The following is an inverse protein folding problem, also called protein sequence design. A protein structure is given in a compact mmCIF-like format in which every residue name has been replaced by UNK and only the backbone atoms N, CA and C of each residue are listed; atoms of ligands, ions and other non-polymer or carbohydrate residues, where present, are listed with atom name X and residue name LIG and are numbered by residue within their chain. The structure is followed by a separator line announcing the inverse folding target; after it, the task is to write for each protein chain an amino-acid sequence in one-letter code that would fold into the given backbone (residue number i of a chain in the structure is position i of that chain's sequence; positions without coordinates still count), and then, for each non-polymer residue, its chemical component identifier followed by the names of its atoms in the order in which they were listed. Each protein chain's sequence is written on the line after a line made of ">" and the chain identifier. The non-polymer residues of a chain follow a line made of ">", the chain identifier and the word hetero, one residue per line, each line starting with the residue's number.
data_IF_423198084135
#
_entry.id   IF_423198084135
#
_cell.length_a   1.000
_cell.length_b   1.000
_cell.length_c   1.000
_cell.angle_alpha   90.00
_cell.angle_beta   90.00
_cell.angle_gamma   90.00
#
_symmetry.space_group_name_H-M   'P 1'
#
loop_
_entity.id
_entity.type
_entity.pdbx_description
1 polymer ?
#
# COMPACT_ATOMS: atom_id res chain seq x y z
N UNK A 1 14.95 -20.22 4.04
CA UNK A 1 15.98 -18.86 5.00
C UNK A 1 17.19 -20.06 5.26
N UNK A 2 17.64 -20.62 6.29
CA UNK A 2 18.71 -21.37 7.51
C UNK A 2 19.72 -21.72 5.63
N UNK A 3 18.91 -22.58 4.98
CA UNK A 3 19.96 -23.11 4.29
C UNK A 3 20.59 -22.43 3.52
N UNK A 4 19.67 -21.33 2.69
CA UNK A 4 20.34 -19.92 1.88
C UNK A 4 21.86 -19.10 2.70
N UNK A 5 21.38 -19.04 4.32
CA UNK A 5 22.30 -18.34 4.88
C UNK A 5 23.55 -19.02 4.54
N UNK A 6 23.25 -20.75 5.43
CA UNK A 6 24.36 -21.35 5.25
C UNK A 6 25.25 -21.55 3.40
N UNK A 7 24.42 -21.52 2.81
CA UNK A 7 24.75 -21.66 1.11
C UNK A 7 25.68 -20.21 1.18
N UNK A 8 25.39 -19.21 1.84
CA UNK A 8 25.80 -18.00 1.37
C UNK A 8 27.27 -17.99 2.62
N UNK A 9 27.32 -17.97 3.96
CA UNK A 9 28.23 -18.68 4.30
C UNK A 9 29.88 -19.51 3.87
N UNK A 10 29.24 -19.80 2.78
CA UNK A 10 30.19 -21.28 2.32
C UNK A 10 30.46 -20.56 0.79
N UNK A 11 30.59 -19.04 0.85
CA UNK A 11 31.55 -18.36 -0.15
C UNK A 11 30.52 -19.10 -1.94
N UNK A 12 29.29 -19.60 -2.11
CA UNK A 12 28.53 -19.70 -3.00
C UNK A 12 28.14 -18.72 -3.81
N UNK A 13 27.68 -17.79 -3.30
CA UNK A 13 27.55 -16.84 -3.66
C UNK A 13 28.85 -15.70 -4.15
N UNK A 14 29.64 -15.52 -3.92
CA UNK A 14 31.11 -15.32 -4.55
C UNK A 14 31.35 -15.39 -5.38
N UNK A 15 31.34 -17.04 -5.62
CA UNK A 15 31.85 -18.11 -6.70
C UNK A 15 30.89 -17.71 -7.84
N UNK A 16 29.50 -17.07 -7.77
CA UNK A 16 28.94 -16.96 -9.01
C UNK A 16 28.99 -15.66 -9.51
N UNK A 17 29.23 -14.81 -8.13
CA UNK A 17 30.02 -13.80 -8.74
C UNK A 17 31.31 -13.42 -9.32
N UNK A 18 32.08 -14.07 -8.58
CA UNK A 18 33.29 -14.16 -9.89
C UNK A 18 32.96 -14.48 -10.91
N UNK A 19 31.89 -15.69 -11.59
CA UNK A 19 31.62 -16.26 -12.69
C UNK A 19 31.45 -14.91 -13.74
N UNK A 20 30.33 -14.51 -12.77
CA UNK A 20 29.63 -13.45 -13.44
C UNK A 20 30.70 -12.02 -14.22
N UNK A 21 31.96 -11.69 -13.02
CA UNK A 21 32.35 -10.77 -13.41
C UNK A 21 33.79 -10.65 -14.13
N UNK A 22 34.26 -12.09 -14.08
CA UNK A 22 35.41 -12.78 -14.87
C UNK A 22 35.78 -13.23 -15.93
N UNK A 23 34.56 -14.34 -16.06
CA UNK A 23 34.55 -15.46 -17.49
C UNK A 23 34.11 -14.65 -18.55
N UNK A 24 34.50 -14.92 -19.89
CA UNK A 24 34.17 -14.71 -21.33
C UNK A 24 32.09 -15.01 -20.86
N UNK A 25 32.00 -13.77 -20.87
CA UNK A 25 30.05 -13.59 -21.23
C UNK A 25 29.55 -14.69 -22.13
N UNK A 26 29.93 -14.71 -22.94
CA UNK A 26 29.23 -16.38 -23.53
C UNK A 26 29.63 -17.37 -23.40
N UNK A 27 30.37 -17.07 -22.65
CA UNK A 27 30.87 -18.77 -22.13
C UNK A 27 29.60 -18.58 -20.67
N UNK A 28 28.94 -18.08 -20.23
CA UNK A 28 28.20 -17.88 -19.17
C UNK A 28 26.69 -18.82 -19.46
N UNK A 29 26.48 -19.60 -18.73
CA UNK A 29 25.28 -20.61 -18.82
C UNK A 29 24.43 -19.96 -18.21
N UNK A 30 23.29 -20.45 -18.96
CA UNK A 30 21.40 -19.44 -17.83
C UNK A 30 21.67 -20.63 -16.22
N UNK A 31 21.89 -21.56 -16.49
CA UNK A 31 22.18 -22.56 -14.92
C UNK A 31 23.05 -21.89 -14.71
N UNK A 32 23.61 -20.74 -14.74
CA UNK A 32 24.51 -19.89 -13.66
C UNK A 32 23.38 -18.92 -12.95
N UNK A 33 22.70 -17.99 -13.76
CA UNK A 33 21.76 -16.90 -13.82
C UNK A 33 20.73 -17.70 -12.35
N UNK A 34 19.92 -18.80 -13.27
CA UNK A 34 18.97 -19.65 -12.69
C UNK A 34 19.54 -19.68 -11.09
N UNK A 35 20.57 -20.30 -10.84
CA UNK A 35 21.03 -20.83 -9.55
C UNK A 35 21.11 -19.31 -8.66
N UNK A 36 21.40 -18.38 -9.12
CA UNK A 36 20.99 -17.13 -7.97
C UNK A 36 19.87 -16.29 -8.40
N UNK A 37 19.13 -16.63 -9.05
CA UNK A 37 17.86 -16.51 -8.39
C UNK A 37 17.17 -17.39 -7.33
N UNK A 38 17.41 -18.60 -7.37
CA UNK A 38 16.82 -19.80 -6.41
C UNK A 38 17.36 -18.98 -5.37
N UNK A 39 18.28 -18.62 -4.81
CA UNK A 39 19.04 -18.30 -3.91
C UNK A 39 18.43 -16.99 -3.29
N UNK A 40 17.98 -16.11 -3.80
CA UNK A 40 17.03 -14.84 -4.01
C UNK A 40 15.27 -15.01 -3.71
N UNK A 41 14.62 -15.81 -4.39
CA UNK A 41 13.24 -15.88 -4.56
C UNK A 41 13.05 -16.27 -3.98
N UNK A 42 11.59 -15.81 -3.45
CA UNK A 42 11.02 -16.57 -1.76
C UNK A 42 12.41 -16.25 -0.59
N UNK A 43 13.66 -15.78 -0.90
CA UNK A 43 14.11 -15.81 0.74
C UNK A 43 13.67 -14.24 1.59
N UNK A 44 14.01 -14.45 2.40
CA UNK A 44 13.43 -12.94 3.55
C UNK A 44 14.59 -12.10 3.11
N UNK A 45 14.46 -10.84 3.60
CA UNK A 45 14.87 -9.43 3.39
C UNK A 45 16.22 -9.39 3.59
N UNK A 46 16.51 -9.86 5.09
CA UNK A 46 17.54 -10.28 5.65
C UNK A 46 18.50 -10.73 4.74
N UNK A 47 18.09 -12.17 4.02
CA UNK A 47 19.00 -12.79 3.18
C UNK A 47 19.13 -12.16 2.15
N UNK A 48 18.16 -11.54 1.48
CA UNK A 48 18.17 -10.61 0.60
C UNK A 48 19.75 -9.50 0.62
N UNK A 49 19.82 -9.03 1.94
CA UNK A 49 20.75 -7.98 2.05
C UNK A 49 21.76 -8.42 2.35
N UNK A 50 21.89 -9.92 3.07
CA UNK A 50 23.24 -10.61 3.27
C UNK A 50 24.12 -10.96 1.76
N UNK A 51 22.89 -11.25 0.89
CA UNK A 51 23.27 -11.72 -0.66
C UNK A 51 24.25 -10.02 -1.41
N UNK A 52 23.07 -9.03 -1.16
CA UNK A 52 23.86 -7.20 -1.56
C UNK A 52 24.96 -7.29 -0.79
N UNK A 53 25.37 -7.18 0.72
CA UNK A 53 26.79 -6.93 1.33
C UNK A 53 27.84 -8.15 0.12
N UNK A 54 27.87 -8.88 -0.36
CA UNK A 54 28.57 -9.93 -1.59
C UNK A 54 28.71 -9.09 -2.41
N UNK A 55 27.96 -7.57 -2.73
CA UNK A 55 28.18 -6.23 -4.15
C UNK A 55 27.91 -7.29 -5.63
N UNK A 56 26.71 -7.72 -5.36
CA UNK A 56 26.13 -8.58 -6.58
C UNK A 56 26.55 -7.60 -7.71
N UNK A 57 26.24 -6.39 -7.86
CA UNK A 57 25.70 -5.64 -8.92
C UNK A 57 27.02 -5.49 -9.98
N UNK A 58 28.49 -5.33 -9.91
CA UNK A 58 29.15 -5.89 -10.99
C UNK A 58 28.86 -6.94 -11.75
N UNK A 59 29.09 -7.78 -11.04
CA UNK A 59 28.51 -9.27 -11.84
C UNK A 59 27.01 -8.95 -12.58
N UNK A 60 26.06 -8.88 -11.80
CA UNK A 60 24.59 -9.00 -12.30
C UNK A 60 24.53 -7.86 -13.60
N UNK A 61 24.74 -6.99 -13.58
CA UNK A 61 24.74 -6.09 -14.58
C UNK A 61 25.89 -5.93 -16.00
N UNK A 62 26.80 -6.78 -15.71
CA UNK A 62 27.61 -7.10 -16.59
C UNK A 62 26.25 -8.26 -17.63
N UNK A 63 25.36 -9.51 -17.07
CA UNK A 63 24.93 -10.07 -17.36
C UNK A 63 23.32 -9.47 -18.06
N UNK A 64 23.65 -7.98 -17.67
CA UNK A 64 22.11 -7.63 -19.04
C UNK A 64 22.55 -7.30 -20.41
N UNK A 65 24.14 -7.43 -20.62
CA UNK A 65 24.67 -7.37 -21.70
C UNK A 65 24.64 -8.89 -22.61
N UNK A 66 24.05 -9.61 -21.78
CA UNK A 66 24.42 -10.68 -22.29
C UNK A 66 23.13 -11.13 -24.04
N UNK A 67 23.83 -11.92 -24.69
CA UNK A 67 22.92 -12.16 -26.07
C UNK A 67 21.79 -12.98 -25.87
N UNK A 68 21.91 -14.31 -25.16
CA UNK A 68 20.63 -14.71 -24.33
C UNK A 68 19.99 -13.76 -23.75
N UNK A 69 18.82 -12.97 -24.08
CA UNK A 69 17.64 -13.21 -23.66
C UNK A 69 17.07 -13.62 -21.71
N UNK A 70 17.15 -14.98 -21.74
CA UNK A 70 16.77 -15.45 -20.63
C UNK A 70 17.61 -15.11 -19.63
N UNK A 71 19.35 -15.00 -19.68
CA UNK A 71 20.06 -14.43 -18.72
C UNK A 71 20.10 -13.06 -18.56
N UNK A 72 19.78 -12.18 -19.65
CA UNK A 72 19.82 -10.93 -19.48
C UNK A 72 17.87 -10.88 -18.38
N UNK A 73 17.48 -11.88 -18.39
CA UNK A 73 15.81 -11.66 -17.64
C UNK A 73 16.16 -11.83 -16.38
N UNK A 74 17.29 -12.79 -16.31
CA UNK A 74 17.88 -13.35 -15.04
C UNK A 74 17.98 -12.82 -14.02
N UNK A 75 19.30 -11.72 -14.37
CA UNK A 75 19.71 -10.96 -14.22
C UNK A 75 18.98 -9.66 -13.85
N UNK A 76 17.95 -9.52 -15.15
CA UNK A 76 17.64 -7.72 -14.21
C UNK A 76 16.20 -8.22 -12.94
N UNK A 77 15.90 -9.44 -13.06
CA UNK A 77 14.79 -10.09 -11.71
C UNK A 77 15.54 -10.18 -10.63
N UNK A 78 17.04 -10.94 -10.63
CA UNK A 78 17.99 -10.45 -9.47
C UNK A 78 18.21 -9.47 -9.06
N UNK A 79 18.35 -8.41 -9.49
CA UNK A 79 18.47 -7.04 -9.52
C UNK A 79 17.11 -6.21 -8.63
N UNK A 80 16.40 -6.22 -9.58
CA UNK A 80 14.66 -6.18 -8.66
C UNK A 80 14.58 -6.62 -7.51
N UNK A 81 15.09 -8.01 -7.16
CA UNK A 81 14.43 -8.58 -6.01
C UNK A 81 15.66 -8.12 -4.62
N UNK A 82 16.79 -7.39 -5.50
CA UNK A 82 17.54 -6.86 -4.26
C UNK A 82 17.58 -4.94 -3.79
N UNK A 83 17.20 -4.53 -4.66
CA UNK A 83 16.15 -3.43 -4.89
C UNK A 83 15.12 -3.39 -3.56
N UNK A 84 14.03 -4.47 -4.14
CA UNK A 84 12.70 -4.63 -3.05
C UNK A 84 13.12 -5.01 -1.65
N UNK A 85 14.17 -5.51 -1.70
CA UNK A 85 14.34 -5.85 0.08
C UNK A 85 15.26 -4.48 0.52
N UNK A 86 15.74 -3.83 -0.38
CA UNK A 86 16.45 -2.40 0.18
C UNK A 86 15.74 -1.48 0.59
N UNK A 87 14.30 -1.29 -0.66
CA UNK A 87 13.20 -0.61 -0.13
C UNK A 87 12.36 -0.83 1.11
N UNK A 88 12.10 -2.39 0.96
CA UNK A 88 11.41 -2.29 1.88
C UNK A 88 11.88 -2.54 3.41
N UNK A 89 13.32 -2.15 3.70
CA UNK A 89 13.88 -2.44 4.87
C UNK A 89 14.73 -0.60 5.38
N UNK A 90 13.92 0.44 4.19
CA UNK A 90 14.60 1.73 4.72
C UNK A 90 13.44 2.62 4.23
N UNK A 91 13.54 3.39 4.70
CA UNK A 91 12.28 5.06 4.93
C UNK A 91 11.91 5.35 3.20
N UNK A 92 10.44 5.60 2.75
CA UNK A 92 10.90 5.78 1.58
C UNK A 92 10.78 7.43 0.94
N UNK A 93 10.84 8.08 2.35
CA UNK A 93 11.58 9.37 2.13
C UNK A 93 12.74 9.78 2.07
N UNK A 94 13.77 8.13 2.00
CA UNK A 94 14.98 8.74 1.90
C UNK A 94 15.39 8.14 0.88
N UNK A 95 16.69 8.72 0.12
CA UNK A 95 17.03 7.98 -1.83
C UNK A 95 17.03 6.08 -1.58
N UNK A 96 16.82 5.78 -2.63
CA UNK A 96 17.12 4.38 -2.22
C UNK A 96 18.45 4.01 -1.89
N UNK A 97 18.64 2.83 -0.38
CA UNK A 97 19.97 2.84 -0.15
C UNK A 97 21.01 1.99 -1.14
N UNK A 98 20.25 1.25 -2.26
CA UNK A 98 21.51 0.44 -3.45
C UNK A 98 21.85 1.57 -4.59
N UNK A 99 21.19 2.90 -4.58
CA UNK A 99 21.30 3.93 -5.43
C UNK A 99 22.90 3.78 -5.89
N UNK A 100 23.96 4.18 -4.90
CA UNK A 100 25.48 4.79 -5.10
C UNK A 100 25.90 2.88 -5.59
N UNK A 101 25.97 1.92 -4.45
CA UNK A 101 26.26 1.13 -5.63
C UNK A 101 25.67 0.51 -6.77
N UNK A 102 25.08 1.17 -7.31
CA UNK A 102 23.81 0.68 -9.04
C UNK A 102 24.97 1.53 -9.82
N UNK A 103 25.41 2.76 -9.11
CA UNK A 103 26.12 3.85 -9.98
C UNK A 103 27.39 3.49 -10.38
N UNK A 104 27.67 3.18 -8.80
CA UNK A 104 29.61 2.77 -9.38
C UNK A 104 29.81 1.91 -10.34
N UNK A 105 28.25 0.96 -10.59
CA UNK A 105 28.86 0.10 -11.64
C UNK A 105 28.26 0.27 -13.37
N UNK A 106 27.91 1.83 -13.12
CA UNK A 106 27.42 1.93 -14.34
C UNK A 106 25.89 1.09 -14.87
N UNK A 107 25.07 1.22 -13.67
CA UNK A 107 24.16 -0.45 -13.54
C UNK A 107 23.02 0.84 -13.75
N UNK A 108 22.73 1.83 -13.38
CA UNK A 108 21.49 2.68 -14.20
C UNK A 108 21.58 3.25 -15.96
N UNK A 109 22.46 3.04 -16.37
CA UNK A 109 22.85 3.33 -17.70
C UNK A 109 22.20 2.11 -18.66
N UNK A 110 22.73 0.54 -17.62
CA UNK A 110 22.71 -0.36 -18.51
C UNK A 110 21.46 -0.99 -18.56
N UNK A 111 20.72 -0.67 -17.46
CA UNK A 111 19.47 -1.11 -16.92
C UNK A 111 18.76 -0.06 -18.02
N UNK A 112 18.87 1.12 -18.18
CA UNK A 112 18.25 1.77 -19.33
C UNK A 112 18.56 1.24 -20.54
N UNK A 113 19.16 1.00 -21.14
CA UNK A 113 20.02 0.30 -22.12
C UNK A 113 18.73 -0.65 -22.70
N UNK A 114 18.90 -1.61 -21.90
CA UNK A 114 18.35 -2.65 -21.31
C UNK A 114 16.60 -2.74 -21.63
N UNK A 115 16.18 -1.46 -21.40
CA UNK A 115 14.93 -0.90 -21.83
C UNK A 115 14.72 -0.69 -23.05
N UNK A 116 15.43 -0.03 -23.44
CA UNK A 116 15.39 0.54 -25.17
C UNK A 116 15.50 -0.91 -25.86
N UNK A 117 16.56 -1.33 -25.63
CA UNK A 117 16.54 -2.36 -26.63
C UNK A 117 15.14 -3.36 -26.70
N UNK A 118 14.58 -3.21 -25.97
CA UNK A 118 12.84 -4.11 -25.96
C UNK A 118 13.05 -5.26 -26.64
N UNK A 119 13.94 -6.46 -26.26
CA UNK A 119 14.03 -7.78 -27.17
C UNK A 119 13.42 -8.33 -26.74
N UNK A 120 12.72 -8.47 -24.80
CA UNK A 120 11.78 -9.25 -24.06
C UNK A 120 11.31 -8.23 -23.64
N UNK A 121 9.77 -8.46 -23.42
CA UNK A 121 8.46 -8.00 -22.88
C UNK A 121 8.69 -8.25 -21.35
N UNK A 122 9.39 -9.13 -20.56
CA UNK A 122 9.95 -9.28 -19.52
C UNK A 122 10.88 -8.49 -18.89
N UNK A 123 11.93 -8.59 -19.44
CA UNK A 123 13.21 -7.99 -19.09
C UNK A 123 13.45 -5.88 -19.23
N UNK A 124 12.06 -5.62 -20.29
CA UNK A 124 11.84 -4.50 -20.55
C UNK A 124 10.99 -4.09 -19.23
N UNK A 125 9.99 -4.94 -18.85
CA UNK A 125 9.14 -4.49 -17.73
C UNK A 125 9.86 -4.22 -16.07
N UNK A 126 10.46 -5.46 -16.19
CA UNK A 126 11.65 -5.21 -15.24
C UNK A 126 12.48 -4.01 -15.08
N UNK A 127 12.94 -3.57 -15.85
CA UNK A 127 14.10 -2.65 -16.07
C UNK A 127 13.50 -1.37 -15.68
N UNK A 128 12.16 -1.52 -16.43
CA UNK A 128 11.70 -0.02 -15.99
C UNK A 128 11.33 0.29 -14.40
N UNK A 129 10.66 -1.16 -13.75
CA UNK A 129 10.23 -1.23 -12.32
C UNK A 129 11.64 -1.24 -11.77
N UNK A 130 12.69 -1.14 -11.89
CA UNK A 130 14.57 -1.75 -11.45
C UNK A 130 14.53 0.66 -11.17
N UNK A 131 14.24 1.01 -12.79
CA UNK A 131 14.64 2.22 -12.01
C UNK A 131 13.44 3.21 -11.35
N UNK A 132 12.21 2.76 -11.31
CA UNK A 132 11.22 3.34 -10.37
C UNK A 132 11.76 3.62 -8.77
N UNK A 133 12.19 1.98 -8.81
CA UNK A 133 12.86 1.92 -7.08
C UNK A 133 14.32 2.50 -7.16
N UNK A 134 15.29 2.32 -8.24
CA UNK A 134 16.47 2.95 -7.79
C UNK A 134 16.44 4.23 -7.49
N UNK A 135 15.43 5.41 -8.26
CA UNK A 135 15.11 6.96 -8.03
C UNK A 135 14.05 7.33 -7.52
N UNK A 136 14.22 6.31 -6.23
CA UNK A 136 13.12 6.74 -4.68
C UNK A 136 13.36 7.93 -4.58
N UNK A 137 12.66 8.70 -4.40
CA UNK A 137 13.16 10.19 -3.32
C UNK A 137 13.94 10.97 -4.18
N UNK A 138 14.62 10.38 -5.23
CA UNK A 138 15.57 11.13 -5.90
C UNK A 138 15.27 11.52 -7.67
N UNK A 139 15.71 12.62 -8.08
CA UNK A 139 15.63 13.42 -9.63
C UNK A 139 16.33 12.18 -10.38
N UNK A 140 15.24 11.78 -11.72
CA UNK A 140 15.84 11.37 -12.67
C UNK A 140 16.20 12.79 -13.83
N UNK A 141 17.61 13.23 -13.46
CA UNK A 141 18.43 14.03 -14.29
C UNK A 141 18.22 13.97 -16.02
N UNK A 142 18.45 12.96 -16.27
CA UNK A 142 18.32 12.84 -18.12
C UNK A 142 16.42 12.75 -18.41
N UNK A 143 16.57 14.09 -19.24
CA UNK A 143 15.20 14.39 -19.45
C UNK A 143 14.62 13.06 -20.57
N UNK A 144 15.37 12.51 -20.97
CA UNK A 144 14.31 11.35 -21.95
C UNK A 144 14.26 9.90 -20.91
N UNK A 145 15.37 9.80 -20.13
CA UNK A 145 14.87 9.00 -19.55
C UNK A 145 13.73 8.66 -18.15
N UNK A 146 13.58 9.93 -17.85
CA UNK A 146 13.12 10.38 -17.03
C UNK A 146 11.29 10.43 -18.02
N UNK A 147 11.07 11.19 -19.13
CA UNK A 147 9.75 11.16 -19.78
C UNK A 147 9.37 9.25 -20.13
N UNK A 148 10.43 8.73 -20.51
CA UNK A 148 10.34 7.40 -21.13
C UNK A 148 9.35 6.50 -19.88
N UNK A 149 10.50 6.31 -18.64
CA UNK A 149 10.22 5.52 -17.67
C UNK A 149 9.32 5.82 -17.28
N UNK A 150 8.71 6.72 -16.76
CA UNK A 150 7.78 7.46 -16.30
C UNK A 150 5.98 7.34 -17.38
N UNK A 151 6.34 7.15 -18.13
CA UNK A 151 5.37 7.21 -19.39
C UNK A 151 5.36 5.19 -19.65
N UNK A 152 6.22 4.89 -19.84
CA UNK A 152 6.15 3.17 -19.40
C UNK A 152 5.43 2.45 -18.09
N UNK A 153 5.82 3.10 -16.91
CA UNK A 153 4.89 3.16 -15.77
C UNK A 153 3.47 3.33 -16.13
N UNK A 154 3.13 4.36 -16.39
CA UNK A 154 1.48 4.27 -16.52
C UNK A 154 1.18 3.45 -17.26
N UNK A 155 2.04 3.27 -18.29
CA UNK A 155 0.91 1.82 -19.34
C UNK A 155 0.56 0.51 -18.41
N UNK A 156 1.56 0.23 -18.07
CA UNK A 156 1.52 -0.74 -16.87
C UNK A 156 0.49 -0.74 -16.14
N UNK A 157 0.33 0.57 -16.09
CA UNK A 157 -0.90 0.07 -14.61
C UNK A 157 -2.72 0.09 -15.63
N UNK A 158 -2.45 -0.66 -16.46
CA UNK A 158 -3.10 -1.19 -17.01
C UNK A 158 -2.88 -2.77 -17.55
N UNK A 159 -2.16 -3.22 -17.13
CA UNK A 159 -1.49 -4.76 -17.80
C UNK A 159 -2.24 -5.79 -17.07
N UNK A 160 -2.55 -6.78 -17.80
CA UNK A 160 -3.50 -7.89 -17.45
C UNK A 160 -3.13 -8.69 -16.29
N UNK A 161 -1.28 -8.44 -16.20
CA UNK A 161 -0.76 -8.96 -14.36
C UNK A 161 -0.80 -8.22 -13.40
N UNK A 162 -1.63 -8.48 -12.35
CA UNK A 162 -1.94 -7.69 -11.35
C UNK A 162 -0.68 -7.62 -10.56
N UNK A 163 0.54 -8.43 -10.36
CA UNK A 163 1.70 -8.01 -9.63
C UNK A 163 2.62 -6.76 -10.51
N UNK A 164 2.42 -6.96 -11.64
CA UNK A 164 2.87 -5.82 -12.88
C UNK A 164 2.18 -4.65 -12.46
N UNK A 165 0.70 -4.38 -12.49
CA UNK A 165 0.41 -3.28 -12.39
C UNK A 165 0.84 -2.80 -10.54
N UNK A 166 1.03 -3.58 -9.82
CA UNK A 166 0.86 -3.20 -8.42
C UNK A 166 2.81 -2.22 -8.26
N UNK A 167 3.25 -3.57 -9.03
CA UNK A 167 4.86 -2.85 -8.68
C UNK A 167 5.15 -1.89 -9.88
N UNK A 168 4.26 -1.28 -11.01
CA UNK A 168 4.43 -0.01 -11.55
C UNK A 168 3.51 1.17 -10.71
N UNK A 169 2.40 0.93 -9.97
CA UNK A 169 2.21 1.87 -9.08
C UNK A 169 3.44 2.20 -7.89
N UNK A 170 4.06 1.41 -7.53
CA UNK A 170 4.66 1.37 -6.35
C UNK A 170 6.02 1.85 -7.11
N UNK A 171 6.49 1.56 -8.28
CA UNK A 171 7.38 2.59 -8.91
C UNK A 171 7.30 4.08 -9.13
N UNK A 172 5.99 4.31 -9.84
CA UNK A 172 5.02 5.54 -9.73
C UNK A 172 5.64 6.41 -7.93
N UNK A 173 5.28 5.71 -7.19
CA UNK A 173 5.16 6.14 -5.74
C UNK A 173 6.09 6.74 -5.23
N UNK A 174 7.41 5.99 -5.73
CA UNK A 174 8.68 6.20 -5.24
C UNK A 174 9.24 7.18 -6.04
N UNK A 175 8.64 7.22 -7.51
CA UNK A 175 9.42 8.50 -8.28
C UNK A 175 8.45 9.67 -8.29
N UNK A 176 7.57 9.66 -7.60
CA UNK A 176 6.57 10.74 -7.09
C UNK A 176 7.08 11.57 -5.93
N UNK A 177 7.58 10.54 -4.80
CA UNK A 177 8.92 11.63 -3.86
C UNK A 177 9.67 12.80 -3.99
N UNK A 178 10.52 12.58 -5.58
CA UNK A 178 10.84 13.60 -6.17
C UNK A 178 10.12 14.71 -6.34
N UNK A 179 10.21 16.29 -6.53
CA UNK A 179 9.51 17.09 -7.02
C UNK A 179 8.94 16.87 -8.49
N UNK A 180 10.55 16.73 -9.38
CA UNK A 180 10.44 16.78 -10.65
C UNK A 180 10.35 15.71 -11.36
N UNK A 181 10.12 15.09 -11.15
CA UNK A 181 9.52 13.72 -11.14
C UNK A 181 8.24 13.34 -10.96
N UNK A 182 7.79 13.61 -10.13
CA UNK A 182 5.80 13.90 -9.67
C UNK A 182 5.24 14.90 -10.55
N UNK A 183 6.04 16.14 -11.04
CA UNK A 183 5.62 16.86 -11.83
C UNK A 183 5.53 16.44 -13.13
N UNK A 184 6.70 15.54 -13.76
CA UNK A 184 6.74 14.57 -14.71
C UNK A 184 5.00 13.60 -14.87
N UNK A 185 4.96 12.99 -13.80
CA UNK A 185 4.02 12.24 -13.38
C UNK A 185 2.41 12.38 -13.24
N UNK A 186 2.31 13.98 -13.06
CA UNK A 186 1.01 14.85 -12.77
C UNK A 186 0.87 15.50 -14.47
N UNK A 187 1.47 15.30 -15.07
CA UNK A 187 1.19 15.85 -16.94
C UNK A 187 0.21 14.81 -17.72
N UNK A 188 -0.78 15.52 -17.75
CA UNK A 188 -2.47 14.95 -18.39
C UNK A 188 -3.30 14.50 -16.85
N UNK A 189 -2.76 14.43 -15.76
CA UNK A 189 -3.59 14.34 -14.70
C UNK A 189 -5.02 15.18 -14.67
N UNK A 190 -5.99 14.59 -14.76
CA UNK A 190 -6.78 15.21 -14.60
C UNK A 190 -8.10 14.29 -13.54
N UNK A 191 -8.35 15.41 -12.46
CA UNK A 191 -9.67 14.86 -11.70
C UNK A 191 -10.48 14.28 -12.46
N UNK A 192 -11.18 15.61 -12.52
CA UNK A 192 -12.41 15.33 -13.63
C UNK A 192 -12.80 14.68 -14.62
N UNK A 193 -11.33 13.68 -15.26
CA UNK A 193 -11.48 12.76 -16.18
C UNK A 193 -11.42 11.15 -15.01
N UNK A 194 -10.93 11.21 -14.10
CA UNK A 194 -10.66 10.28 -13.37
C UNK A 194 -12.34 9.99 -12.48
N UNK A 195 -13.09 10.96 -12.50
CA UNK A 195 -14.18 10.86 -11.91
C UNK A 195 -15.18 10.68 -12.71
N UNK A 196 -15.27 10.84 -14.22
CA UNK A 196 -15.69 10.90 -15.16
C UNK A 196 -15.99 9.33 -15.57
N UNK A 197 -14.54 8.36 -15.37
CA UNK A 197 -14.58 7.23 -15.30
C UNK A 197 -15.06 6.74 -14.26
N UNK A 198 -14.65 6.87 -13.44
CA UNK A 198 -15.53 6.22 -12.85
C UNK A 198 -17.64 6.01 -12.41
N UNK A 199 -17.48 7.00 -12.44
CA UNK A 199 -18.98 7.30 -12.75
C UNK A 199 -19.81 6.52 -14.08
N UNK A 200 -18.62 5.29 -14.88
CA UNK A 200 -19.51 4.79 -16.21
C UNK A 200 -19.56 3.69 -15.67
N UNK A 201 -21.13 3.46 -15.77
CA UNK A 201 -21.68 2.20 -15.48
C UNK A 201 -21.64 0.68 -15.93
N UNK A 202 -21.09 0.10 -15.14
CA UNK A 202 -20.48 -1.41 -15.78
C UNK A 202 -21.83 -1.82 -17.18
N UNK A 203 -22.33 -1.46 -18.11
CA UNK A 203 -23.48 -1.62 -18.81
C UNK A 203 -22.37 -2.64 -20.27
N UNK A 204 -23.39 -2.89 -20.81
CA UNK A 204 -22.92 -3.86 -22.42
C UNK A 204 -22.13 -4.73 -22.24
N UNK A 205 -21.50 -5.74 -23.45
CA UNK A 205 -20.68 -6.85 -23.22
C UNK A 205 -19.65 -6.86 -22.51
N UNK A 206 -19.62 -8.32 -22.07
CA UNK A 206 -18.40 -8.69 -21.58
C UNK A 206 -17.09 -8.26 -21.28
N UNK A 207 -16.54 -7.51 -22.79
CA UNK A 207 -15.73 -7.01 -23.10
C UNK A 207 -15.35 -5.53 -22.78
N UNK A 208 -16.58 -5.13 -22.99
CA UNK A 208 -16.73 -3.32 -23.14
C UNK A 208 -16.94 -3.00 -21.20
N UNK A 209 -17.39 -4.24 -20.17
CA UNK A 209 -17.71 -4.05 -18.91
C UNK A 209 -16.25 -4.11 -18.60
N UNK A 210 -14.96 -5.34 -19.14
CA UNK A 210 -13.82 -5.44 -18.77
C UNK A 210 -13.07 -3.98 -18.95
N UNK A 211 -13.19 -3.61 -20.40
CA UNK A 211 -12.28 -2.25 -20.76
C UNK A 211 -12.68 -1.02 -19.66
N UNK A 212 -14.16 -1.16 -19.31
CA UNK A 212 -14.47 0.06 -18.19
C UNK A 212 -13.50 -0.16 -16.71
N UNK A 213 -13.97 -1.34 -16.43
CA UNK A 213 -13.33 -1.72 -15.19
C UNK A 213 -11.87 -1.65 -15.38
N UNK A 214 -10.96 -1.93 -16.18
CA UNK A 214 -9.58 -1.61 -16.33
C UNK A 214 -9.01 -0.33 -16.11
N UNK A 215 -10.36 0.47 -17.00
CA UNK A 215 -9.60 2.11 -16.87
C UNK A 215 -9.99 2.71 -15.75
N UNK A 216 -11.09 2.56 -14.89
CA UNK A 216 -11.25 2.98 -13.29
C UNK A 216 -10.17 2.52 -12.83
N UNK A 217 -9.52 1.01 -12.73
CA UNK A 217 -8.66 0.57 -12.09
C UNK A 217 -7.55 1.49 -12.32
N UNK A 218 -7.04 1.50 -13.50
CA UNK A 218 -5.92 2.41 -13.97
C UNK A 218 -5.96 3.78 -13.69
N UNK A 219 -6.96 4.73 -13.44
CA UNK A 219 -7.07 5.95 -12.66
C UNK A 219 -6.73 5.92 -11.44
N UNK A 220 -7.18 4.86 -10.89
CA UNK A 220 -7.16 4.90 -9.38
C UNK A 220 -6.22 4.40 -8.40
N UNK A 221 -4.93 3.67 -9.53
CA UNK A 221 -3.74 3.12 -9.41
C UNK A 221 -3.28 4.25 -9.33
N UNK A 222 -3.12 4.82 -10.54
CA UNK A 222 -2.39 6.17 -10.68
C UNK A 222 -2.55 7.18 -9.84
N UNK A 223 -4.06 7.56 -9.00
CA UNK A 223 -4.32 8.57 -7.99
C UNK A 223 -3.47 7.85 -6.81
N UNK A 224 -3.61 6.84 -6.61
CA UNK A 224 -2.89 6.25 -5.40
C UNK A 224 -1.49 6.65 -5.33
N UNK A 225 -0.78 6.19 -6.39
CA UNK A 225 0.74 6.76 -6.80
C UNK A 225 1.24 8.03 -6.50
N UNK A 226 0.64 9.00 -6.32
CA UNK A 226 0.78 10.48 -6.07
C UNK A 226 0.61 10.46 -4.80
N UNK A 227 -1.02 10.15 -3.85
CA UNK A 227 -1.68 9.99 -2.93
C UNK A 227 -1.05 9.77 -1.63
N UNK A 228 -0.76 8.14 -1.58
CA UNK A 228 0.07 7.12 -0.83
C UNK A 228 0.77 7.72 0.05
N UNK A 229 1.27 8.09 1.58
CA UNK A 229 2.00 8.43 2.22
C UNK A 229 2.00 9.49 2.13
N UNK A 230 1.71 10.44 1.68
CA UNK A 230 2.03 11.66 1.33
C UNK A 230 0.67 12.87 1.93
N UNK A 231 1.05 13.67 2.82
CA UNK A 231 0.43 14.82 3.28
C UNK A 231 0.17 16.00 2.24
N UNK A 232 -0.24 15.51 0.85
CA UNK A 232 -1.08 16.53 0.07
C UNK A 232 -2.32 16.41 0.02
N UNK A 233 -2.88 17.14 1.55
CA UNK A 233 -3.85 17.80 1.77
C UNK A 233 -4.79 18.50 0.72
N UNK A 234 -4.05 19.31 -0.10
CA UNK A 234 -4.64 20.19 -1.14
C UNK A 234 -5.28 19.08 -2.14
N UNK A 235 -4.54 18.21 -3.09
CA UNK A 235 -4.51 17.70 -3.61
C UNK A 235 -5.94 16.20 -3.54
N UNK A 236 -6.19 15.99 -1.89
CA UNK A 236 -7.13 15.61 -1.51
C UNK A 236 -8.92 15.96 -1.83
N UNK A 237 -8.17 17.58 -1.10
CA UNK A 237 -9.42 18.52 -1.23
C UNK A 237 -10.08 18.48 -2.86
N UNK A 238 -9.41 18.85 -3.53
CA UNK A 238 -9.25 19.03 -4.97
C UNK A 238 -9.83 17.82 -5.72
N UNK A 239 -9.17 16.93 -5.18
CA UNK A 239 -10.21 15.34 -5.79
C UNK A 239 -11.66 14.90 -5.27
N UNK A 240 -11.56 15.27 -4.04
CA UNK A 240 -13.09 15.34 -3.23
C UNK A 240 -13.88 16.10 -4.23
N UNK A 241 -13.89 17.92 -4.07
CA UNK A 241 -14.42 18.52 -4.91
C UNK A 241 -14.43 18.25 -6.73
N UNK A 242 -13.78 17.30 -7.10
CA UNK A 242 -13.78 16.49 -8.56
C UNK A 242 -15.14 15.65 -8.40
N UNK A 243 -15.15 15.17 -7.54
CA UNK A 243 -16.49 14.06 -7.45
C UNK A 243 -15.86 12.78 -7.41
N UNK A 244 -14.57 12.18 -7.06
CA UNK A 244 -13.79 11.10 -6.71
C UNK A 244 -14.73 10.61 -6.30
N UNK A 245 -14.47 10.67 -4.48
CA UNK A 245 -15.61 10.31 -3.26
C UNK A 245 -16.71 9.82 -3.79
N UNK A 246 -17.68 10.86 -4.48
CA UNK A 246 -18.87 10.70 -4.69
C UNK A 246 -19.14 9.46 -5.61
N UNK A 247 -18.66 9.61 -6.23
CA UNK A 247 -18.15 8.20 -7.50
C UNK A 247 -17.93 7.18 -6.91
N UNK A 248 -17.13 6.97 -6.04
CA UNK A 248 -16.59 5.33 -5.15
C UNK A 248 -17.68 5.43 -4.18
N UNK A 249 -18.76 5.89 -3.09
CA UNK A 249 -19.16 5.77 -2.70
C UNK A 249 -20.54 5.63 -3.25
N UNK A 250 -20.44 5.93 -4.14
CA UNK A 250 -21.81 5.16 -5.31
C UNK A 250 -21.34 3.80 -5.66
N UNK A 251 -20.36 3.30 -6.30
CA UNK A 251 -19.93 2.06 -6.44
C UNK A 251 -20.09 0.81 -5.48
N UNK A 252 -19.53 1.57 -4.29
CA UNK A 252 -19.62 0.58 -2.65
C UNK A 252 -21.00 0.09 -2.44
N UNK A 253 -21.66 1.27 -2.41
CA UNK A 253 -23.35 1.19 -2.31
C UNK A 253 -24.15 0.34 -3.30
N UNK A 254 -24.04 0.50 -4.75
CA UNK A 254 -24.58 0.07 -6.25
C UNK A 254 -24.09 -1.35 -6.74
N UNK A 255 -22.33 -1.59 -6.80
CA UNK A 255 -22.34 -2.32 -7.19
C UNK A 255 -22.35 -4.22 -6.70
N UNK A 256 -22.61 -5.15 -7.33
CA UNK A 256 -21.88 -6.14 -6.87
C UNK A 256 -20.53 -6.32 -6.34
N UNK A 257 -20.70 -6.53 -4.78
CA UNK A 257 -19.31 -6.59 -4.24
C UNK A 257 -18.15 -7.42 -4.95
N UNK A 258 -17.99 -8.94 -5.42
CA UNK A 258 -17.57 -9.40 -6.17
C UNK A 258 -16.63 -8.54 -7.35
N UNK A 259 -17.41 -7.64 -7.51
CA UNK A 259 -16.76 -6.29 -8.92
C UNK A 259 -16.40 -5.13 -8.20
N UNK A 260 -16.02 -5.09 -7.30
CA UNK A 260 -15.45 -4.20 -6.28
C UNK A 260 -13.69 -4.72 -6.00
N UNK A 261 -12.61 -4.37 -6.82
CA UNK A 261 -11.38 -4.92 -6.50
C UNK A 261 -10.35 -3.96 -5.36
N UNK A 262 -9.63 -4.45 -5.05
CA UNK A 262 -8.76 -3.61 -4.32
C UNK A 262 -8.36 -2.30 -4.48
N UNK A 263 -8.28 -1.70 -5.75
CA UNK A 263 -8.06 -0.03 -6.45
C UNK A 263 -8.83 0.75 -5.63
N UNK A 264 -10.52 0.07 -5.45
CA UNK A 264 -11.47 1.23 -5.51
C UNK A 264 -11.05 1.03 -3.74
N UNK A 265 -10.88 0.57 -2.96
CA UNK A 265 -10.63 0.78 -1.30
C UNK A 265 -9.55 1.28 -0.86
N UNK A 266 -8.66 1.14 -1.59
CA UNK A 266 -6.75 1.58 -1.68
C UNK A 266 -6.98 3.27 -1.85
N UNK A 267 -7.99 3.07 -3.14
CA UNK A 267 -7.93 4.89 -3.64
C UNK A 267 -8.59 5.74 -2.60
N UNK A 268 -9.58 4.51 -1.71
CA UNK A 268 -10.72 5.54 -0.81
C UNK A 268 -9.48 5.79 0.32
N UNK A 269 -9.01 4.33 1.15
CA UNK A 269 -8.11 4.79 2.05
C UNK A 269 -6.94 5.86 1.82
N UNK A 270 -6.69 6.16 0.79
CA UNK A 270 -5.58 7.26 0.55
C UNK A 270 -6.32 8.45 1.09
N UNK A 271 -7.38 9.06 0.90
CA UNK A 271 -8.01 10.12 1.41
C UNK A 271 -8.31 10.19 3.03
N UNK A 272 -8.24 9.01 3.29
CA UNK A 272 -8.33 8.91 5.17
C UNK A 272 -6.82 8.37 5.73
N UNK A 273 -6.06 8.55 5.20
CA UNK A 273 -4.42 8.03 5.62
C UNK A 273 -3.42 8.93 4.80
N UNK A 274 -2.47 9.51 5.16
CA UNK A 274 -2.65 10.30 6.60
C UNK A 274 -3.60 11.07 7.28
N UNK A 275 -4.21 11.05 7.60
CA UNK A 275 -5.49 11.82 8.12
C UNK A 275 -5.09 13.02 8.52
N UNK A 276 -6.47 13.86 7.78
CA UNK A 276 -6.17 15.66 8.25
C UNK A 276 -7.69 15.77 8.45
N UNK A 277 -8.03 16.64 9.66
CA UNK A 277 -9.05 17.47 9.96
C UNK A 277 -10.31 17.59 9.00
N UNK A 278 -9.55 18.50 7.86
CA UNK A 278 -10.06 18.88 6.78
C UNK A 278 -10.65 18.50 5.99
N UNK A 279 -9.80 17.10 5.73
CA UNK A 279 -10.32 15.97 5.03
C UNK A 279 -11.29 15.24 5.25
N UNK A 280 -11.04 14.76 6.48
CA UNK A 280 -12.07 13.91 7.00
C UNK A 280 -13.07 14.68 7.14
N UNK A 281 -13.73 16.25 7.01
CA UNK A 281 -15.10 16.93 7.71
C UNK A 281 -15.50 16.85 5.98
N UNK A 282 -14.68 17.08 5.09
CA UNK A 282 -15.32 16.85 3.93
C UNK A 282 -15.82 15.56 2.95
N UNK A 283 -14.66 14.60 3.59
CA UNK A 283 -15.46 13.05 3.45
C UNK A 283 -16.95 12.71 4.53
N UNK A 284 -17.01 13.31 5.65
CA UNK A 284 -18.28 13.01 6.61
C UNK A 284 -19.31 13.78 5.70
N UNK A 285 -19.16 14.83 5.28
CA UNK A 285 -20.09 15.91 4.42
C UNK A 285 -20.91 14.52 3.15
N UNK A 286 -20.12 13.84 2.47
CA UNK A 286 -20.47 12.95 1.58
C UNK A 286 -21.07 11.88 2.09
N UNK A 287 -21.33 11.30 3.32
CA UNK A 287 -22.48 10.30 4.10
C UNK A 287 -21.22 8.94 3.58
N UNK A 288 -20.15 8.88 3.99
CA UNK A 288 -19.36 7.52 3.83
C UNK A 288 -19.71 6.27 4.35
N UNK A 289 -20.34 6.50 5.52
CA UNK A 289 -20.97 5.24 6.26
C UNK A 289 -21.24 3.91 5.80
N UNK A 290 -22.51 4.32 5.18
CA UNK A 290 -23.55 3.15 4.50
C UNK A 290 -22.81 2.83 3.23
N UNK A 291 -22.13 3.45 2.63
CA UNK A 291 -21.23 2.78 1.34
C UNK A 291 -20.17 1.71 1.88
N UNK A 292 -19.61 2.09 3.07
CA UNK A 292 -18.02 1.74 3.71
C UNK A 292 -18.40 0.91 4.48
N UNK A 293 -19.96 0.76 5.36
CA UNK A 293 -19.81 -0.58 6.13
C UNK A 293 -20.54 -2.06 5.02
N UNK A 294 -21.52 -1.49 4.26
CA UNK A 294 -21.18 -2.98 2.87
C UNK A 294 -19.96 -3.15 2.73
N UNK A 295 -19.10 -2.57 2.19
CA UNK A 295 -17.68 -3.14 2.36
C UNK A 295 -17.26 -4.47 3.22
N UNK A 296 -17.89 -4.13 4.60
CA UNK A 296 -17.60 -5.68 5.82
C UNK A 296 -18.14 -6.62 5.42
N UNK A 297 -19.08 -6.83 4.67
CA UNK A 297 -19.56 -7.76 3.71
C UNK A 297 -18.62 -8.87 2.62
N UNK A 298 -17.25 -8.14 2.41
CA UNK A 298 -16.58 -8.34 1.55
C UNK A 298 -15.96 -9.98 2.04
N UNK A 299 -15.93 -10.55 0.58
CA UNK A 299 -14.99 -11.91 0.99
C UNK A 299 -13.26 -11.85 0.72
N UNK A 300 -12.75 -10.58 0.31
CA UNK A 300 -11.49 -10.50 0.25
C UNK A 300 -11.22 -9.86 1.94
N UNK A 301 -10.79 -10.40 2.42
CA UNK A 301 -10.30 -9.81 3.63
C UNK A 301 -9.55 -8.17 3.72
N UNK A 302 -8.49 -8.39 2.84
CA UNK A 302 -7.79 -7.04 2.80
C UNK A 302 -9.42 -5.91 1.87
N UNK A 303 -10.04 -6.80 1.82
CA UNK A 303 -11.31 -5.36 1.44
C UNK A 303 -12.08 -4.75 2.66
N UNK A 304 -12.34 -5.53 3.86
CA UNK A 304 -12.74 -5.25 4.63
C UNK A 304 -11.96 -4.94 5.74
N UNK A 305 -10.48 -4.76 5.65
CA UNK A 305 -9.65 -4.20 6.24
C UNK A 305 -9.41 -3.00 6.09
N UNK A 306 -9.27 -2.53 4.96
CA UNK A 306 -9.04 -1.07 4.25
C UNK A 306 -10.49 -0.15 4.47
N UNK A 307 -11.49 -1.18 4.24
CA UNK A 307 -12.67 -0.53 4.52
C UNK A 307 -13.01 -0.05 6.29
N UNK A 308 -12.78 -0.89 7.22
CA UNK A 308 -12.79 -0.71 8.70
C UNK A 308 -11.79 0.58 8.74
N UNK A 309 -10.28 -0.12 8.26
CA UNK A 309 -9.47 1.57 8.61
C UNK A 309 -10.07 2.94 8.18
N UNK A 310 -11.10 2.76 7.26
CA UNK A 310 -11.16 4.24 6.58
C UNK A 310 -11.97 4.44 7.66
N UNK A 311 -13.00 3.80 7.86
CA UNK A 311 -14.33 4.06 9.15
C UNK A 311 -13.81 4.31 10.06
N UNK A 312 -12.98 3.51 11.05
CA UNK A 312 -11.81 4.09 12.22
C UNK A 312 -11.14 5.63 11.76
N UNK A 313 -10.19 6.02 11.01
CA UNK A 313 -9.36 7.01 10.54
C UNK A 313 -11.01 8.51 10.78
N UNK A 314 -12.07 8.24 9.73
CA UNK A 314 -13.04 9.38 9.59
C UNK A 314 -13.55 9.38 11.75
N UNK A 315 -13.83 8.39 12.22
CA UNK A 315 -14.33 8.30 13.36
C UNK A 315 -12.87 9.10 14.36
N UNK A 316 -12.32 8.28 14.54
CA UNK A 316 -10.98 8.85 15.20
C UNK A 316 -10.67 10.30 15.35
N UNK A 317 -10.19 10.50 13.89
CA UNK A 317 -9.65 12.39 13.82
C UNK A 317 -11.02 13.22 13.92
N UNK A 318 -11.93 12.41 13.68
CA UNK A 318 -13.69 13.30 13.89
C UNK A 318 -13.51 14.08 15.23
N UNK A 319 -12.91 12.59 16.29
CA UNK A 319 -13.37 12.82 17.87
C UNK A 319 -12.34 13.89 18.62
N UNK A 320 -11.30 13.87 17.97
CA UNK A 320 -10.19 14.71 18.43
C UNK A 320 -10.96 16.12 18.49
N UNK A 321 -11.09 16.84 17.57
CA UNK A 321 -11.86 18.39 17.34
C UNK A 321 -12.86 18.54 18.97
N UNK A 322 -13.65 17.60 19.45
CA UNK A 322 -14.49 17.80 20.45
C UNK A 322 -14.20 17.12 21.71
N UNK A 323 -14.86 17.87 22.71
CA UNK A 323 -14.38 17.95 23.94
C UNK A 323 -14.50 16.16 24.68
N UNK A 324 -13.38 15.56 25.32
CA UNK A 324 -13.46 14.15 25.59
C UNK A 324 -14.91 13.90 26.39
N UNK A 325 -15.29 14.52 26.86
CA UNK A 325 -16.51 14.69 27.47
C UNK A 325 -17.74 14.38 27.29
N UNK A 326 -17.80 15.11 26.08
CA UNK A 326 -19.17 15.36 25.34
C UNK A 326 -19.42 13.85 24.34
N UNK A 327 -20.34 13.81 23.69
CA UNK A 327 -20.60 12.78 22.86
C UNK A 327 -20.06 12.45 21.85
N UNK A 328 -19.74 11.53 20.73
CA UNK A 328 -18.93 11.54 19.81
C UNK A 328 -20.18 12.39 18.88
N UNK A 329 -19.40 13.35 18.06
CA UNK A 329 -20.54 13.68 17.13
C UNK A 329 -21.10 13.15 16.22
N UNK A 330 -20.48 11.72 15.42
CA UNK A 330 -21.63 10.83 14.57
C UNK A 330 -21.81 9.93 15.23
N UNK A 331 -21.76 9.48 16.55
CA UNK A 331 -22.28 8.21 16.90
C UNK A 331 -24.05 8.30 16.50
N UNK A 332 -24.74 9.22 16.45
CA UNK A 332 -26.10 9.04 16.26
C UNK A 332 -26.30 8.89 14.57
N UNK A 333 -24.98 9.10 13.74
CA UNK A 333 -24.71 9.00 12.20
C UNK A 333 -24.70 7.45 12.02
N UNK A 334 -23.77 7.23 12.61
CA UNK A 334 -23.39 5.66 12.46
C UNK A 334 -24.00 4.66 13.02
N UNK A 335 -24.79 4.88 14.03
CA UNK A 335 -25.95 3.98 14.49
C UNK A 335 -27.13 4.07 13.58
N UNK A 336 -27.74 4.82 13.21
CA UNK A 336 -28.96 5.32 12.40
C UNK A 336 -28.74 4.36 10.73
N UNK A 337 -27.67 4.13 10.72
CA UNK A 337 -27.72 3.08 10.02
C UNK A 337 -26.75 1.43 9.53
N UNK A 338 -27.00 1.54 10.97
CA UNK A 338 -26.80 0.08 11.66
C UNK A 338 -25.42 -0.30 11.88
N UNK A 339 -24.28 1.00 12.02
CA UNK A 339 -23.13 0.73 12.08
C UNK A 339 -22.61 -0.07 12.62
N UNK A 340 -23.28 0.65 14.25
CA UNK A 340 -22.91 -0.29 15.06
C UNK A 340 -22.66 -1.77 15.15
N UNK A 341 -23.69 -2.28 15.02
CA UNK A 341 -23.93 -3.77 14.97
C UNK A 341 -23.08 -4.13 13.99
N UNK A 342 -23.28 -3.88 12.82
CA UNK A 342 -21.92 -4.11 11.85
C UNK A 342 -20.91 -4.30 11.90
N UNK A 343 -20.13 -3.18 12.86
CA UNK A 343 -19.04 -2.67 13.55
C UNK A 343 -18.87 -4.19 14.32
N UNK A 344 -19.56 -4.44 14.99
CA UNK A 344 -19.46 -5.73 16.38
C UNK A 344 -19.85 -6.80 15.59
N UNK A 345 -20.52 -6.92 14.44
CA UNK A 345 -20.45 -8.43 14.02
C UNK A 345 -18.95 -8.50 13.26
N UNK A 346 -18.80 -7.92 12.41
CA UNK A 346 -16.92 -8.06 11.98
C UNK A 346 -16.25 -8.52 13.21
N UNK A 347 -16.24 -7.67 14.34
CA UNK A 347 -14.83 -7.81 15.62
C UNK A 347 -15.62 -9.46 16.35
N UNK A 348 -17.05 -9.87 15.71
CA UNK A 348 -17.09 -10.97 16.39
C UNK A 348 -16.69 -12.28 15.47
N UNK A 349 -16.91 -12.00 13.96
CA UNK A 349 -16.74 -12.72 13.33
C UNK A 349 -15.38 -13.02 12.72
N UNK A 350 -14.86 -12.00 12.49
CA UNK A 350 -13.27 -11.58 11.61
C UNK A 350 -12.29 -12.91 12.76
N UNK A 351 -11.25 -13.55 11.88
CA UNK A 351 -10.00 -14.26 12.13
C UNK A 351 -8.79 -13.42 12.21
N UNK A 352 -9.43 -12.14 11.15
CA UNK A 352 -7.84 -11.22 11.14
C UNK A 352 -7.87 -10.48 12.51
N UNK A 353 -6.63 -10.28 13.21
CA UNK A 353 -6.48 -9.86 14.35
C UNK A 353 -6.10 -8.04 14.23
N UNK A 354 -5.99 -7.69 12.93
CA UNK A 354 -6.29 -6.74 12.71
C UNK A 354 -7.40 -5.96 12.04
N UNK A 355 -8.78 -6.51 12.03
CA UNK A 355 -10.11 -6.17 11.76
C UNK A 355 -10.69 -6.13 12.96
N UNK A 356 -9.85 -7.14 13.63
CA UNK A 356 -10.77 -7.20 15.11
C UNK A 356 -10.38 -5.65 16.15
N UNK A 357 -9.20 -5.92 16.08
CA UNK A 357 -8.47 -4.93 16.97
C UNK A 357 -8.79 -3.18 16.33
N UNK A 358 -8.86 -2.89 15.23
CA UNK A 358 -9.95 -1.55 14.93
C UNK A 358 -10.91 -2.03 14.94
N UNK A 359 -12.38 -2.97 15.08
CA UNK A 359 -13.66 -2.46 15.20
C UNK A 359 -13.95 -2.44 16.64
N UNK A 360 -12.78 -3.26 17.42
CA UNK A 360 -12.62 -2.52 18.57
C UNK A 360 -12.44 -0.92 18.92
N UNK A 361 -11.66 -0.43 18.44
CA UNK A 361 -10.73 0.69 18.65
C UNK A 361 -11.73 1.74 18.65
N UNK A 362 -12.61 1.38 16.69
CA UNK A 362 -13.58 2.40 16.64
C UNK A 362 -14.99 2.13 17.54
N UNK A 363 -15.30 1.31 17.64
CA UNK A 363 -16.75 1.01 18.50
C UNK A 363 -16.07 1.75 20.40
N UNK A 364 -14.93 1.48 20.89
CA UNK A 364 -14.54 2.19 21.90
C UNK A 364 -14.65 3.61 21.32
N UNK A 365 -14.24 4.15 20.57
CA UNK A 365 -14.17 5.58 20.12
C UNK A 365 -15.81 6.38 20.01
N UNK A 366 -16.42 5.49 19.48
CA UNK A 366 -17.82 6.21 19.14
C UNK A 366 -18.65 6.44 19.66
N UNK A 367 -18.33 5.03 20.96
CA UNK A 367 -19.27 4.85 22.31
C UNK A 367 -18.31 6.66 23.15
N UNK A 368 -17.81 7.03 22.86
CA UNK A 368 -17.21 7.97 23.63
C UNK A 368 -18.35 8.83 24.27
N UNK A 369 -18.22 9.06 25.70
CA UNK A 369 -19.38 9.95 26.67
C UNK A 369 -20.84 8.98 26.83
N UNK A 370 -20.68 7.76 25.79
CA UNK A 370 -22.42 7.09 25.76
C UNK A 370 -21.92 5.54 26.46
N UNK A 371 -23.24 5.51 26.67
CA UNK A 371 -23.20 4.35 27.91
C UNK A 371 -23.37 2.96 26.30
N UNK A 372 -22.72 1.80 26.56
CA UNK A 372 -22.93 0.79 25.97
C UNK A 372 -23.90 -0.23 26.35
N UNK A 373 -25.02 -0.34 25.84
CA UNK A 373 -26.54 -0.66 26.77
C UNK A 373 -26.53 -2.23 26.56
N UNK A 374 -25.76 -2.99 25.45
CA UNK A 374 -25.36 -4.43 24.82
C UNK A 374 -24.58 -4.71 26.17
N UNK A 375 -24.79 -5.67 26.87
CA UNK A 375 -23.98 -6.31 27.85
C UNK A 375 -23.15 -7.20 27.05
N UNK A 376 -22.98 -7.76 26.09
CA UNK A 376 -21.92 -8.71 25.44
C UNK A 376 -21.23 -7.79 25.05
N UNK A 377 -21.42 -6.66 24.35
CA UNK A 377 -21.10 -5.65 23.58
C UNK A 377 -19.85 -5.42 24.54
N UNK A 378 -20.00 -4.68 25.60
CA UNK A 378 -19.07 -3.86 26.44
C UNK A 378 -18.21 -4.83 27.17
N UNK A 379 -18.72 -5.97 27.06
CA UNK A 379 -18.15 -7.19 28.00
C UNK A 379 -16.92 -7.06 27.05
N UNK A 380 -17.20 -7.64 25.99
CA UNK A 380 -16.35 -8.46 24.96
C UNK A 380 -14.80 -7.06 24.62
N UNK A 381 -15.63 -5.98 24.00
CA UNK A 381 -14.64 -4.69 23.06
C UNK A 381 -13.74 -4.51 24.22
N UNK A 382 -14.39 -4.10 25.62
CA UNK A 382 -13.64 -3.56 26.89
C UNK A 382 -12.55 -4.67 27.22
N UNK A 383 -12.69 -6.05 27.41
CA UNK A 383 -11.75 -7.07 27.47
C UNK A 383 -10.78 -7.19 25.88
N UNK A 384 -11.39 -7.10 24.79
CA UNK A 384 -9.91 -7.11 24.19
C UNK A 384 -9.63 -5.71 24.14
N UNK A 385 -9.95 -4.60 24.13
CA UNK A 385 -9.07 -3.48 24.02
C UNK A 385 -8.01 -3.43 25.18
N UNK A 386 -8.63 -3.94 26.25
CA UNK A 386 -7.60 -4.40 27.34
C UNK A 386 -6.70 -5.17 27.14
N UNK A 387 -6.50 -6.12 26.25
CA UNK A 387 -5.38 -7.10 25.70
C UNK A 387 -4.46 -6.52 24.90
N UNK A 388 -4.81 -5.46 24.28
CA UNK A 388 -4.05 -4.75 23.25
C UNK A 388 -3.49 -3.13 23.33
N UNK A 389 -3.38 -2.99 25.24
CA UNK A 389 -3.34 -1.75 25.62
C UNK A 389 -1.60 -1.83 25.72
N UNK A 390 -1.20 -3.10 25.55
CA UNK A 390 0.67 -2.96 24.94
C UNK A 390 1.03 -3.28 23.85
N UNK A 391 0.09 -3.24 22.60
CA UNK A 391 0.62 -3.77 21.13
C UNK A 391 2.06 -2.91 21.03
N UNK A 392 2.45 -3.81 19.77
CA UNK A 392 4.13 -3.55 20.01
C UNK A 392 3.87 -2.39 18.66
N UNK A 393 2.46 -2.44 17.84
CA UNK A 393 2.26 -1.75 16.78
C UNK A 393 1.82 0.08 17.63
N UNK A 394 2.63 0.89 17.35
CA UNK A 394 2.32 2.28 18.05
C UNK A 394 1.15 2.88 18.11
N UNK A 395 0.78 2.66 16.63
CA UNK A 395 -0.56 3.15 16.11
C UNK A 395 -1.71 2.84 16.90
N UNK A 396 -1.70 1.52 16.74
CA UNK A 396 -2.67 0.76 17.73
C UNK A 396 -2.67 0.83 19.08
N UNK A 397 -1.46 0.85 19.24
CA UNK A 397 -1.16 1.44 20.80
C UNK A 397 -1.80 2.61 21.53
N UNK A 398 -1.64 3.39 20.54
CA UNK A 398 -2.23 5.18 20.71
C UNK A 398 -3.43 5.44 20.37
N UNK A 399 -4.52 4.43 19.40
CA UNK A 399 -5.61 4.27 19.12
C UNK A 399 -6.20 3.70 20.59
N UNK A 400 -5.95 2.15 20.75
CA UNK A 400 -6.62 1.62 21.79
C UNK A 400 -6.52 2.17 23.46
N UNK A 401 -5.54 3.28 23.83
CA UNK A 401 -5.61 3.87 24.67
C UNK A 401 -6.41 5.60 24.39
N UNK A 402 -6.80 5.92 23.24
CA UNK A 402 -7.62 6.57 23.29
C UNK A 402 -9.22 6.70 23.58
N UNK A 403 -9.76 4.88 22.62
CA UNK A 403 -10.57 4.44 22.77
C UNK A 403 -11.04 3.80 24.25
N UNK A 404 -10.03 3.66 24.85
CA UNK A 404 -10.18 3.35 26.49
C UNK A 404 -10.78 4.83 27.04
N UNK A 405 -10.01 5.53 26.64
CA UNK A 405 -10.35 6.92 27.58
C UNK A 405 -11.29 7.83 27.28
N UNK A 406 -12.25 7.62 25.37
CA UNK A 406 -13.55 7.54 25.62
C UNK A 406 -14.55 6.91 25.99
N UNK A 407 -14.27 5.70 26.43
CA UNK A 407 -15.33 5.09 27.37
C UNK A 407 -15.34 5.05 28.30
N UNK A 408 -14.49 5.60 29.54
CA UNK A 408 -14.60 5.83 30.91
C UNK A 408 -15.11 7.55 31.23
N UNK A 409 -15.26 8.11 30.13
CA UNK A 409 -16.16 9.25 30.19
C UNK A 409 -17.92 8.89 30.35
N UNK A 410 -18.45 8.06 30.36
CA UNK A 410 -19.30 7.43 31.14
C UNK A 410 -19.46 6.51 32.03
N UNK A 411 -20.08 6.68 33.15
CA UNK A 411 -19.75 5.82 33.90
C UNK A 411 -20.31 4.49 34.28
N UNK A 412 -21.14 3.89 33.55
CA UNK A 412 -21.17 2.83 33.77
C UNK A 412 -20.56 1.93 32.86
N UNK A 413 -19.89 2.28 32.02
CA UNK A 413 -18.42 2.17 30.93
C UNK A 413 -17.68 1.89 31.50
N UNK A 414 -17.25 2.77 32.82
CA UNK A 414 -16.31 3.00 33.42
C UNK A 414 -15.99 2.25 34.44
N UNK A 415 -17.16 1.48 35.25
CA UNK A 415 -17.34 0.46 36.55
C UNK A 415 -16.90 -0.61 35.78
N UNK A 416 -16.96 -0.85 34.45
CA UNK A 416 -16.79 -2.37 33.90
C UNK A 416 -15.35 -2.02 33.59
N UNK A 417 -14.48 -0.81 33.23
CA UNK A 417 -13.23 -1.02 32.45
C UNK A 417 -12.50 -1.41 34.24
N UNK A 418 -12.48 -0.51 35.12
CA UNK A 418 -12.28 -0.61 36.52
C UNK A 418 -12.68 -1.78 37.28
N UNK A 419 -13.50 -2.53 37.23
CA UNK A 419 -13.79 -3.85 37.65
C UNK A 419 -12.84 -4.90 38.49
N UNK A 420 -11.99 -4.71 37.28
CA UNK A 420 -10.42 -5.94 37.84
C UNK A 420 -9.11 -5.28 38.21
N UNK A 421 -9.67 -3.52 38.80
CA UNK A 421 -8.75 -3.11 39.18
C UNK A 421 -7.75 -2.22 37.88
N UNK A 422 -8.10 -2.21 36.97
CA UNK A 422 -7.14 -1.97 35.82
C UNK A 422 -7.22 -0.52 35.51
N UNK A 423 -6.36 0.05 35.43
CA UNK A 423 -5.78 1.43 35.16
C UNK A 423 -5.38 1.65 33.60
N UNK A 424 -6.05 2.86 33.11
CA UNK A 424 -5.49 3.03 31.24
C UNK A 424 -3.76 3.76 31.58
N UNK A 425 -2.96 3.12 31.26
CA UNK A 425 -1.88 3.62 31.30
C UNK A 425 -1.64 5.02 30.29
N UNK A 426 -0.77 5.56 31.09
CA UNK A 426 -0.27 7.06 30.40
C UNK A 426 -0.45 7.15 28.92
#
# INVERSE_FOLDING_TARGET
>A
NELRKQIISSGVVESLLFIYTKRDLNSITQTNSETFIDLIQNSSDEVKLLIYNKKPYPGLIRLLEHSNDKIASDAIKSIFLLLEAGSDTTSDKDPHPHFESMQESNGIQKIFALFQKNQSKYSRVWAVICIGYLFRAQQITDQIMRKEIISHLKSLLSDSDVWVKYRAKDALYYLAQNDTNRSQIMKNFNLKTIANNLQKELKGTKNEKKGILQKQETDLLLLSSVLHSREDFQLRQDAINAGIIDALLHIFASRDLDQITRPYIDAFFNFTHPSNFIVCQLLIQKQPFPSLLRLLEHKDENIVNDAIESIDNIVYYTSLESELSSQHPFFANLASVGGIEKIFSLFKQTSNKYDKDKSAICLGIVFRAQEIKDHAMIKEVITHLKSIINDPDNDIKKLVKYALKCLVQNQVNKADIESDRFIIPD
#
